data_IF_456286449031
#
_entry.id   IF_456286449031
#
_cell.length_a   1.000
_cell.length_b   1.000
_cell.length_c   1.000
_cell.angle_alpha   90.00
_cell.angle_beta   90.00
_cell.angle_gamma   90.00
#
_symmetry.space_group_name_H-M   'P 1'
#
loop_
_entity.id
_entity.type
_entity.pdbx_description
1 polymer ?
#
# COMPACT_ATOMS: atom_id res chain seq x y z
N UNK A 1 8.87 8.90 3.31
CA UNK A 1 8.19 7.41 3.52
C UNK A 1 8.78 6.30 2.55
N UNK A 2 9.80 5.03 3.42
CA UNK A 2 10.53 3.97 2.61
C UNK A 2 10.10 3.35 3.18
N UNK A 3 9.12 1.91 2.34
CA UNK A 3 9.31 0.84 2.63
C UNK A 3 10.13 -0.27 2.11
N UNK A 4 10.02 -1.75 2.43
CA UNK A 4 10.52 -2.59 1.48
C UNK A 4 9.92 -3.27 1.00
N UNK A 5 10.14 -3.73 -0.34
CA UNK A 5 9.69 -5.04 -0.98
C UNK A 5 10.16 -6.04 -0.79
N UNK A 6 9.00 -6.98 -0.70
CA UNK A 6 9.89 -8.44 -0.10
C UNK A 6 9.43 -9.28 -1.56
N UNK A 7 10.07 -10.37 -2.22
CA UNK A 7 9.78 -10.71 -2.94
C UNK A 7 9.72 -12.41 -2.15
N UNK A 8 9.03 -13.21 -1.94
CA UNK A 8 9.25 -14.53 -1.36
C UNK A 8 8.34 -15.62 -2.68
N UNK A 9 9.28 -16.82 -3.07
CA UNK A 9 8.81 -17.92 -3.56
C UNK A 9 7.45 -18.53 -2.87
N UNK A 10 6.63 -18.53 -3.99
CA UNK A 10 5.34 -19.98 -3.61
C UNK A 10 5.90 -21.25 -3.67
N UNK A 11 6.65 -21.85 -2.85
CA UNK A 11 7.14 -23.06 -2.64
C UNK A 11 5.77 -23.53 -1.69
N UNK A 12 5.16 -24.82 -2.07
CA UNK A 12 3.96 -25.32 -1.90
C UNK A 12 4.48 -25.02 -0.20
N UNK A 13 4.02 -23.94 0.53
CA UNK A 13 3.60 -23.76 1.55
C UNK A 13 2.04 -23.93 2.06
N UNK A 14 1.18 -24.39 3.09
CA UNK A 14 0.28 -23.97 3.63
C UNK A 14 -0.47 -22.66 3.86
N UNK A 15 0.60 -21.64 3.60
CA UNK A 15 0.15 -20.52 4.59
C UNK A 15 0.32 -19.67 3.12
N UNK A 16 -0.31 -18.27 3.57
CA UNK A 16 -0.70 -17.22 2.51
C UNK A 16 0.74 -16.22 3.20
N UNK A 17 1.71 -16.38 2.22
CA UNK A 17 2.90 -15.09 2.29
C UNK A 17 3.52 -15.74 3.74
N UNK A 18 3.71 -17.02 3.71
CA UNK A 18 5.05 -17.26 5.06
C UNK A 18 6.06 -17.93 4.31
N UNK A 19 6.37 -17.63 3.44
CA UNK A 19 7.44 -18.67 2.10
C UNK A 19 8.93 -17.91 2.64
N UNK A 20 10.21 -18.34 2.49
CA UNK A 20 11.31 -17.65 2.55
C UNK A 20 11.91 -16.71 2.17
N UNK A 21 12.12 -15.37 2.75
CA UNK A 21 12.73 -14.40 1.79
C UNK A 21 13.46 -14.04 0.61
N UNK A 22 13.66 -14.34 -0.14
CA UNK A 22 14.74 -14.17 -1.36
C UNK A 22 15.22 -13.00 -1.54
N UNK A 23 14.55 -11.72 -1.29
CA UNK A 23 15.05 -10.45 -1.86
C UNK A 23 14.33 -9.34 -1.18
N UNK A 24 14.68 -8.34 -0.47
CA UNK A 24 14.08 -7.28 0.15
C UNK A 24 14.38 -6.31 -0.27
N UNK A 25 14.05 -5.27 -0.43
CA UNK A 25 14.72 -3.94 -1.06
C UNK A 25 13.68 -2.31 -0.55
N UNK A 26 14.35 -1.52 -0.14
CA UNK A 26 13.46 -0.24 0.46
C UNK A 26 13.25 0.65 -1.21
N UNK A 27 11.82 1.08 -1.03
CA UNK A 27 11.10 2.40 -1.79
C UNK A 27 10.68 3.06 -1.29
N UNK A 28 10.68 4.32 -2.50
CA UNK A 28 9.94 5.32 -1.73
C UNK A 28 8.33 5.54 -1.51
N UNK A 29 7.63 5.48 -1.03
CA UNK A 29 6.05 5.74 -1.15
C UNK A 29 6.16 7.26 -1.24
N UNK A 30 6.68 8.12 -1.60
CA UNK A 30 6.17 9.66 -2.07
C UNK A 30 5.74 9.74 -3.19
N UNK A 31 4.88 10.33 -3.32
CA UNK A 31 3.74 10.57 -4.93
C UNK A 31 2.62 9.87 -5.14
N UNK A 32 1.74 9.86 -5.86
CA UNK A 32 0.36 8.92 -5.95
C UNK A 32 0.40 7.39 -6.06
N UNK A 33 -0.38 7.03 -6.19
CA UNK A 33 -0.43 5.20 -6.08
C UNK A 33 0.29 5.02 -7.30
N UNK A 34 0.27 5.70 -8.80
CA UNK A 34 0.62 5.32 -9.95
C UNK A 34 2.34 4.98 -9.95
N UNK A 35 3.11 6.49 -9.16
CA UNK A 35 4.38 6.62 -8.50
C UNK A 35 4.83 5.07 -7.62
N UNK A 36 3.79 5.25 -6.74
CA UNK A 36 4.22 4.02 -5.79
C UNK A 36 4.37 2.46 -6.83
N UNK A 37 3.44 2.45 -7.62
CA UNK A 37 3.07 1.20 -8.15
C UNK A 37 4.32 1.06 -9.23
N UNK A 38 4.81 2.22 -9.80
CA UNK A 38 5.70 1.94 -10.93
C UNK A 38 7.32 1.64 -9.80
N UNK A 39 7.30 2.37 -8.76
CA UNK A 39 8.70 1.89 -8.21
C UNK A 39 8.61 0.94 -7.42
N UNK A 40 7.61 -0.14 -7.28
CA UNK A 40 6.85 -1.39 -7.08
C UNK A 40 7.63 -2.39 -8.29
N UNK A 41 7.09 -1.66 -9.31
CA UNK A 41 7.67 -3.14 -10.62
C UNK A 41 9.03 -2.45 -11.09
N UNK A 42 9.90 -1.62 -10.88
CA UNK A 42 11.36 -1.51 -10.91
C UNK A 42 12.02 -2.02 -10.06
N UNK A 43 11.88 -2.36 -8.84
CA UNK A 43 12.35 -2.87 -7.33
C UNK A 43 11.73 -4.16 -7.52
N UNK A 44 10.84 -4.36 -8.20
CA UNK A 44 10.71 -6.34 -8.31
C UNK A 44 11.05 -6.83 -9.36
N UNK A 45 11.28 -6.07 -10.37
CA UNK A 45 12.32 -6.42 -11.55
C UNK A 45 13.88 -6.76 -11.32
N UNK A 46 14.10 -5.72 -10.51
CA UNK A 46 15.51 -6.13 -9.87
C UNK A 46 15.75 -7.60 -9.09
N UNK A 47 14.78 -7.73 -8.52
CA UNK A 47 14.61 -8.72 -7.40
C UNK A 47 14.39 -10.09 -8.32
N UNK A 48 13.53 -9.78 -9.42
CA UNK A 48 13.46 -11.23 -10.23
C UNK A 48 14.67 -11.65 -10.61
N UNK A 49 15.48 -10.55 -11.46
CA UNK A 49 16.59 -10.74 -12.23
C UNK A 49 17.66 -11.07 -11.39
N UNK A 50 17.74 -10.98 -9.80
CA UNK A 50 18.71 -11.57 -8.92
C UNK A 50 18.14 -12.55 -8.75
N UNK A 51 17.05 -13.65 -8.33
CA UNK A 51 16.81 -14.69 -8.58
C UNK A 51 17.46 -15.49 -10.02
N UNK A 52 16.91 -15.25 -10.81
CA UNK A 52 17.30 -15.73 -12.08
C UNK A 52 18.96 -15.89 -12.17
N UNK A 53 19.71 -14.93 -11.49
CA UNK A 53 21.12 -15.02 -11.81
C UNK A 53 21.75 -15.84 -10.96
N UNK A 54 20.54 -16.20 -9.64
CA UNK A 54 21.25 -17.18 -8.82
C UNK A 54 21.67 -16.50 -7.47
N UNK A 55 22.06 -15.06 -7.40
CA UNK A 55 22.59 -14.48 -6.57
C UNK A 55 21.39 -13.93 -4.93
N UNK A 56 20.27 -14.54 -5.15
CA UNK A 56 19.90 -14.55 -3.70
C UNK A 56 20.04 -15.98 -3.19
N UNK A 57 19.88 -15.68 -1.55
CA UNK A 57 19.80 -16.62 -0.90
C UNK A 57 18.48 -16.39 0.02
N UNK A 58 17.60 -17.40 0.78
CA UNK A 58 16.72 -17.84 1.19
C UNK A 58 16.89 -17.60 2.78
N UNK A 59 15.69 -16.68 2.88
CA UNK A 59 15.91 -16.23 4.81
C UNK A 59 14.48 -16.87 5.34
N UNK A 60 14.25 -17.50 6.16
CA UNK A 60 12.92 -17.58 6.82
C UNK A 60 12.40 -17.18 7.55
N UNK A 61 11.53 -16.91 7.18
CA UNK A 61 10.74 -15.60 7.71
C UNK A 61 10.28 -15.87 9.77
N UNK A 62 10.13 -14.86 9.96
CA UNK A 62 9.40 -15.18 12.01
C UNK A 62 8.13 -14.92 11.59
N UNK A 63 7.20 -16.04 11.93
CA UNK A 63 5.97 -16.09 12.50
C UNK A 63 5.46 -15.72 13.85
N UNK A 64 6.30 -15.16 14.46
CA UNK A 64 5.73 -14.65 15.79
C UNK A 64 5.45 -13.14 15.92
N UNK A 65 5.90 -12.15 14.52
CA UNK A 65 6.28 -10.82 14.12
C UNK A 65 5.22 -10.55 12.94
N UNK A 66 4.31 -11.74 12.60
CA UNK A 66 3.77 -11.52 11.30
C UNK A 66 2.05 -10.71 11.72
N UNK A 67 2.07 -10.12 11.04
CA UNK A 67 1.20 -8.81 11.27
C UNK A 67 0.04 -9.06 10.18
N UNK A 68 -1.45 -9.18 10.56
CA UNK A 68 -2.24 -9.17 9.68
C UNK A 68 -3.47 -7.82 9.32
N UNK A 69 -3.59 -8.19 8.30
CA UNK A 69 -4.94 -7.07 8.18
C UNK A 69 -6.05 -7.17 7.56
N UNK A 70 -7.30 -6.84 8.27
CA UNK A 70 -8.80 -7.14 7.26
C UNK A 70 -8.87 -6.70 6.17
N UNK A 71 -9.60 -7.59 5.40
CA UNK A 71 -9.26 -7.11 3.35
C UNK A 71 -10.75 -5.60 3.55
N UNK A 72 -9.95 -5.05 2.77
CA UNK A 72 -10.94 -3.75 2.86
C UNK A 72 -12.32 -3.76 1.82
N UNK A 73 -12.96 -2.91 2.27
CA UNK A 73 -14.20 -3.31 1.73
C UNK A 73 -14.88 -1.75 1.37
N UNK A 74 -15.51 -1.49 0.08
CA UNK A 74 -15.33 -0.13 -0.39
C UNK A 74 -15.96 0.83 0.32
N UNK A 75 -16.82 0.66 1.78
CA UNK A 75 -17.48 1.28 2.84
C UNK A 75 -16.00 2.03 3.50
N UNK A 76 -14.98 1.58 3.56
CA UNK A 76 -13.71 1.74 4.73
C UNK A 76 -13.37 3.40 4.03
N UNK A 77 -14.03 2.99 2.62
CA UNK A 77 -12.98 4.67 1.83
C UNK A 77 -14.16 5.46 2.10
N UNK A 78 -15.33 5.66 3.05
CA UNK A 78 -15.86 6.78 3.65
C UNK A 78 -14.65 7.78 4.41
N UNK A 79 -15.10 9.09 4.19
CA UNK A 79 -14.84 10.25 5.32
C UNK A 79 -15.79 10.46 6.09
N UNK A 80 -15.42 10.18 7.37
CA UNK A 80 -16.62 11.10 8.25
C UNK A 80 -16.52 12.08 8.84
N UNK A 81 -16.52 13.13 9.36
CA UNK A 81 -16.69 14.18 10.34
C UNK A 81 -16.09 13.73 11.16
N UNK A 82 -16.21 12.34 11.82
CA UNK A 82 -15.15 11.92 13.18
C UNK A 82 -13.60 12.15 12.61
N UNK A 83 -13.62 11.66 11.40
CA UNK A 83 -12.15 11.66 11.07
C UNK A 83 -11.54 12.76 10.80
N UNK A 84 -12.03 13.91 10.86
CA UNK A 84 -11.44 15.17 10.83
C UNK A 84 -10.77 15.53 11.81
N UNK A 85 -11.20 14.87 13.76
CA UNK A 85 -11.04 14.72 14.91
C UNK A 85 -10.34 13.72 15.44
N UNK A 86 -9.99 13.05 14.63
CA UNK A 86 -9.16 11.79 15.04
C UNK A 86 -7.81 11.47 14.03
N UNK A 87 -7.67 12.24 13.22
CA UNK A 87 -7.08 11.78 11.96
C UNK A 87 -6.49 13.40 11.68
N UNK A 88 -5.04 13.26 11.63
CA UNK A 88 -4.19 14.42 11.04
C UNK A 88 -4.50 14.44 9.78
N UNK A 89 -4.21 16.05 8.77
CA UNK A 89 -4.52 16.43 7.54
C UNK A 89 -3.65 15.38 6.58
N UNK A 90 -2.21 15.09 7.37
CA UNK A 90 -1.44 14.19 6.56
C UNK A 90 -1.96 12.61 6.39
N UNK A 91 -2.66 12.02 7.66
CA UNK A 91 -3.02 10.56 7.23
C UNK A 91 -4.28 10.85 6.33
N UNK A 92 -4.83 11.80 6.22
CA UNK A 92 -6.55 11.77 5.32
C UNK A 92 -5.49 11.99 3.88
N UNK A 93 -4.76 13.05 4.37
CA UNK A 93 -4.05 13.32 2.71
C UNK A 93 -3.37 11.48 2.25
N UNK A 94 -2.86 10.70 2.78
CA UNK A 94 -2.67 9.54 2.64
C UNK A 94 -3.36 8.68 2.26
N UNK A 95 -4.52 8.71 2.80
CA UNK A 95 -5.81 7.66 2.42
C UNK A 95 -6.29 8.60 1.17
N UNK A 96 -6.49 9.49 0.56
CA UNK A 96 -7.23 10.04 -0.66
C UNK A 96 -5.82 9.39 -1.84
N UNK A 97 -4.57 9.92 -1.60
CA UNK A 97 -3.34 9.35 -2.45
C UNK A 97 -3.51 8.07 -3.32
N UNK A 98 -3.71 7.62 -1.84
CA UNK A 98 -3.49 5.96 -2.04
C UNK A 98 -4.86 5.08 -1.91
N UNK A 99 -5.95 5.48 -1.98
CA UNK A 99 -7.14 5.02 -2.88
C UNK A 99 -7.45 5.64 -4.10
N UNK A 100 -6.52 5.29 -5.03
CA UNK A 100 -7.29 5.58 -6.03
C UNK A 100 -7.18 4.38 -7.44
N UNK A 101 -7.83 4.39 -8.31
CA UNK A 101 -7.70 3.06 -9.27
C UNK A 101 -6.67 2.34 -9.26
N UNK A 102 -7.01 0.60 -9.01
CA UNK A 102 -8.16 0.32 -9.29
C UNK A 102 -8.98 0.05 -7.90
N UNK A 103 -8.64 0.52 -6.48
CA UNK A 103 -9.14 0.61 -5.84
C UNK A 103 -10.27 1.87 -5.72
N UNK A 104 -11.22 1.63 -4.77
CA UNK A 104 -12.46 1.95 -4.60
C UNK A 104 -11.87 4.08 -4.01
N UNK A 105 -12.68 5.20 -4.59
CA UNK A 105 -12.14 5.58 -3.94
C UNK A 105 -12.60 6.54 -2.77
N UNK A 106 -12.05 7.23 -2.64
CA UNK A 106 -12.20 7.93 -0.95
C UNK A 106 -13.62 8.28 -1.68
N UNK A 107 -14.78 8.76 -0.55
CA UNK A 107 -15.60 9.50 -0.86
C UNK A 107 -16.40 10.22 0.54
N UNK A 108 -17.25 11.33 0.53
CA UNK A 108 -17.86 12.09 1.44
C UNK A 108 -19.72 11.69 1.37
N UNK A 109 -20.57 11.41 1.96
CA UNK A 109 -21.79 11.03 1.76
C UNK A 109 -22.19 12.69 1.86
N UNK A 110 -23.15 13.30 1.52
CA UNK A 110 -23.88 13.98 1.01
C UNK A 110 -25.24 14.02 0.93
N UNK A 111 -26.03 15.15 0.84
CA UNK A 111 -27.80 14.78 1.28
C UNK A 111 -28.01 14.37 0.59
N UNK A 112 -29.26 13.42 0.21
CA UNK A 112 -29.79 12.63 -0.68
C UNK A 112 -29.07 11.37 -1.03
N UNK A 113 -28.21 10.86 -0.05
CA UNK A 113 -27.70 9.60 -0.07
C UNK A 113 -26.85 9.67 -1.65
N UNK A 114 -26.19 11.19 -1.95
CA UNK A 114 -24.73 10.93 -2.56
C UNK A 114 -23.83 11.18 -2.55
N UNK A 115 -22.70 10.85 -3.02
CA UNK A 115 -21.41 11.08 -2.58
C UNK A 115 -20.40 11.91 -3.70
N UNK A 116 -19.83 12.40 -3.12
CA UNK A 116 -18.76 13.36 -3.35
C UNK A 116 -17.61 12.23 -3.36
N UNK A 117 -16.59 12.21 -4.31
CA UNK A 117 -15.51 11.25 -4.52
C UNK A 117 -14.29 12.43 -4.64
N UNK A 118 -13.24 12.34 -3.87
CA UNK A 118 -12.08 12.95 -3.47
C UNK A 118 -11.10 12.13 -4.63
N UNK A 119 -10.80 12.80 -5.43
CA UNK A 119 -9.27 12.11 -6.55
C UNK A 119 -8.23 13.45 -5.73
N UNK A 120 -8.19 14.15 -5.35
CA UNK A 120 -6.86 14.85 -5.17
C UNK A 120 -7.71 15.58 -3.70
N UNK A 121 -6.19 15.74 -2.97
CA UNK A 121 -5.99 16.87 -1.72
C UNK A 121 -5.22 16.62 -1.34
N UNK A 122 -4.60 18.35 -0.79
CA UNK A 122 -3.46 18.82 -0.75
C UNK A 122 -3.16 19.31 1.19
N UNK A 123 -2.22 19.38 1.54
CA UNK A 123 -1.83 19.68 3.07
C UNK A 123 -1.36 21.15 2.95
N UNK A 124 -1.93 22.18 3.73
CA UNK A 124 -1.28 23.32 3.58
C UNK A 124 -1.51 24.00 2.13
N UNK A 125 -0.86 25.02 2.28
CA UNK A 125 -1.43 26.53 0.80
C UNK A 125 -0.11 26.18 -0.09
N UNK A 126 0.71 24.95 -0.23
CA UNK A 126 1.78 25.06 -0.79
C UNK A 126 1.44 25.40 -2.28
N UNK A 127 1.42 26.26 -2.65
CA UNK A 127 1.16 27.08 -4.00
C UNK A 127 2.74 26.57 -4.92
#
# INVERSE_FOLDING_TARGET
MNKKLILSPHIDDEGIDTGPILYQKEFSLVGDLESIFNNIVLVGSEGIRSYLEGDCTAVPQSHEEATFFKRRTPEMSEIILEDFDNFTAEEIFNKVRCLQHPYPLPYIKCKGNTKLYLKEVRVNDDW
#
